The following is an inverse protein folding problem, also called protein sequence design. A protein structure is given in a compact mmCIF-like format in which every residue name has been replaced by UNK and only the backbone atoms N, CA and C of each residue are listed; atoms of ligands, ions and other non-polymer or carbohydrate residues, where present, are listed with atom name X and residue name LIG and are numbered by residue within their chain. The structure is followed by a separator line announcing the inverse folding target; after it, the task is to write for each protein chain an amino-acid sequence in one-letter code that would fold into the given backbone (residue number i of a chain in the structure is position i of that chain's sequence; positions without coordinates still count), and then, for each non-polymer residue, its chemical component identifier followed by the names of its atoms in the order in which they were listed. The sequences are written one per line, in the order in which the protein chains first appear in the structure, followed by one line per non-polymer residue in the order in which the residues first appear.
data_IF_394900912121
#
_entry.id   IF_394900912121
#
_cell.length_a   1.000
_cell.length_b   1.000
_cell.length_c   1.000
_cell.angle_alpha   90.00
_cell.angle_beta   90.00
_cell.angle_gamma   90.00
#
_symmetry.space_group_name_H-M   'P 1'
#
loop_
_entity.id
_entity.type
_entity.pdbx_description
1 polymer ?
#
# COMPACT_ATOMS: atom_id res chain seq x y z
N UNK A 1 -4.59 -27.11 -2.79
CA UNK A 1 -5.58 -25.92 -2.04
C UNK A 1 -4.21 -25.79 -1.08
N UNK A 2 -4.35 -24.31 -0.54
CA UNK A 2 -3.27 -24.19 0.18
C UNK A 2 -4.00 -23.49 1.62
N UNK A 3 -2.76 -23.97 2.73
CA UNK A 3 -3.76 -23.28 4.21
C UNK A 3 -3.16 -22.35 4.46
N UNK A 4 -3.58 -21.11 5.33
CA UNK A 4 -3.25 -20.23 5.58
C UNK A 4 -2.79 -20.85 6.88
N UNK A 5 -1.60 -19.94 7.50
CA UNK A 5 -1.18 -19.50 8.78
C UNK A 5 -2.49 -19.82 10.45
N UNK A 6 -3.23 -19.12 9.97
CA UNK A 6 -5.11 -19.49 10.83
C UNK A 6 -5.84 -20.52 10.73
N UNK A 7 -5.05 -21.62 9.66
CA UNK A 7 -5.62 -22.92 9.71
C UNK A 7 -6.85 -23.08 8.65
N UNK A 8 -7.22 -21.80 8.43
CA UNK A 8 -8.42 -21.95 6.40
C UNK A 8 -7.59 -22.25 5.31
N UNK A 9 -8.46 -23.56 4.68
CA UNK A 9 -8.73 -24.21 3.53
C UNK A 9 -8.72 -22.25 2.37
N UNK A 10 -7.42 -22.84 1.55
CA UNK A 10 -7.93 -21.81 0.53
C UNK A 10 -7.79 -22.33 -1.07
N UNK A 11 -8.78 -22.31 -1.89
CA UNK A 11 -7.90 -22.48 -3.50
C UNK A 11 -6.41 -22.64 -4.02
N UNK A 12 -5.49 -22.92 -4.41
CA UNK A 12 -4.08 -22.70 -4.71
C UNK A 12 -3.56 -21.19 -5.42
N UNK A 13 -4.63 -21.23 -6.35
CA UNK A 13 -4.52 -19.45 -7.03
C UNK A 13 -4.55 -17.93 -5.88
N UNK A 14 -5.13 -18.18 -4.89
CA UNK A 14 -5.14 -17.40 -3.51
C UNK A 14 -4.05 -16.80 -3.27
N UNK A 15 -3.56 -15.78 -3.13
CA UNK A 15 -2.72 -15.04 -2.68
C UNK A 15 -2.94 -14.90 -1.25
N UNK A 16 -4.11 -14.37 -0.71
CA UNK A 16 -4.48 -14.16 0.88
C UNK A 16 -5.59 -15.21 0.80
N UNK A 17 -6.12 -15.52 2.20
CA UNK A 17 -6.81 -16.30 3.08
C UNK A 17 -8.06 -15.23 2.49
N UNK A 18 -9.23 -16.09 2.38
CA UNK A 18 -10.56 -16.11 1.77
C UNK A 18 -11.24 -14.86 3.22
N UNK A 19 -10.76 -16.49 4.02
CA UNK A 19 -11.79 -15.61 5.43
C UNK A 19 -11.15 -14.66 6.68
N UNK A 20 -9.95 -14.86 5.86
CA UNK A 20 -8.58 -13.99 7.29
C UNK A 20 -8.17 -13.18 6.90
N UNK A 21 -7.83 -13.04 5.45
CA UNK A 21 -7.26 -12.16 4.95
C UNK A 21 -5.77 -12.06 5.24
N UNK A 22 -4.84 -12.86 5.45
CA UNK A 22 -3.97 -13.44 5.82
C UNK A 22 -2.50 -13.70 4.30
N UNK A 23 -2.02 -13.06 4.65
CA UNK A 23 -0.90 -13.71 3.17
C UNK A 23 -0.69 -15.21 3.00
N UNK A 24 -1.35 -15.59 2.14
CA UNK A 24 -0.90 -17.23 1.49
C UNK A 24 1.18 -16.66 1.17
N UNK A 25 1.94 -16.97 1.99
CA UNK A 25 3.48 -16.87 1.78
C UNK A 25 3.51 -18.68 0.74
N UNK A 26 4.38 -18.32 -0.52
CA UNK A 26 4.62 -19.74 -0.83
C UNK A 26 6.36 -19.34 -0.56
N UNK A 27 7.27 -19.99 0.28
CA UNK A 27 8.32 -20.10 0.46
C UNK A 27 9.02 -20.38 -0.66
N UNK A 28 9.93 -19.27 -1.14
CA UNK A 28 10.42 -19.32 -2.23
C UNK A 28 11.67 -20.44 -1.97
N UNK A 29 11.42 -21.34 -3.45
CA UNK A 29 12.00 -22.11 -3.53
C UNK A 29 14.07 -21.82 -3.57
N UNK A 30 14.34 -22.18 -2.42
CA UNK A 30 16.17 -21.63 -2.46
C UNK A 30 16.70 -22.81 -3.38
N UNK A 31 17.76 -22.20 -4.00
CA UNK A 31 18.95 -23.27 -4.69
C UNK A 31 18.43 -22.93 -6.08
N UNK A 32 19.42 -22.83 -6.75
CA UNK A 32 21.04 -22.51 -7.25
C UNK A 32 20.71 -21.74 -8.70
N UNK A 33 21.24 -20.57 -8.58
CA UNK A 33 21.56 -19.71 -9.73
C UNK A 33 22.62 -20.17 -10.50
N UNK A 34 22.72 -20.30 -11.85
CA UNK A 34 23.97 -20.62 -12.54
C UNK A 34 25.23 -19.79 -12.21
N UNK A 35 25.05 -18.97 -11.65
CA UNK A 35 26.25 -18.16 -10.79
C UNK A 35 27.19 -19.12 -10.28
N UNK A 36 26.93 -20.54 -9.38
CA UNK A 36 27.67 -20.83 -9.19
C UNK A 36 28.92 -21.89 -10.17
N UNK A 37 28.02 -22.58 -11.33
CA UNK A 37 29.25 -22.71 -12.54
C UNK A 37 29.97 -21.50 -12.89
N UNK A 38 29.94 -20.66 -13.19
CA UNK A 38 30.72 -19.73 -13.67
C UNK A 38 31.92 -19.09 -12.63
N UNK A 39 31.59 -19.08 -11.31
CA UNK A 39 32.11 -18.74 -10.57
C UNK A 39 33.56 -19.84 -10.40
N UNK A 40 33.24 -21.07 -10.89
CA UNK A 40 34.27 -21.99 -10.61
C UNK A 40 35.22 -22.47 -11.94
N UNK A 41 35.02 -21.60 -13.37
CA UNK A 41 36.31 -21.36 -14.47
C UNK A 41 37.37 -19.83 -14.03
N UNK A 42 37.25 -19.08 -13.42
CA UNK A 42 37.54 -18.19 -12.91
C UNK A 42 38.80 -18.83 -11.81
N UNK A 43 39.76 -19.51 -12.20
CA UNK A 43 41.07 -20.10 -11.46
C UNK A 43 42.12 -18.93 -12.02
N UNK A 44 41.82 -17.59 -11.18
CA UNK A 44 42.79 -16.56 -11.69
C UNK A 44 43.05 -15.09 -11.18
N UNK A 45 43.35 -14.51 -10.44
CA UNK A 45 44.37 -14.97 -9.43
C UNK A 45 44.73 -13.95 -8.34
N UNK A 46 44.63 -14.58 -7.01
CA UNK A 46 45.50 -14.23 -6.34
C UNK A 46 45.75 -13.00 -5.56
N UNK A 47 45.43 -11.98 -6.01
CA UNK A 47 45.56 -10.51 -5.78
C UNK A 47 44.59 -9.51 -5.18
N UNK A 48 43.04 -10.49 -4.96
CA UNK A 48 41.99 -9.14 -4.05
C UNK A 48 41.90 -9.75 -2.67
N UNK A 49 42.63 -10.39 -2.50
CA UNK A 49 42.67 -10.53 -0.37
C UNK A 49 42.68 -9.59 -0.30
N UNK A 50 44.22 -8.87 -0.27
CA UNK A 50 44.88 -7.71 0.88
C UNK A 50 43.87 -6.06 0.38
N UNK A 51 42.60 -6.05 -0.50
CA UNK A 51 41.93 -4.97 -0.83
C UNK A 51 40.80 -5.14 0.07
N UNK A 52 40.64 -6.32 0.58
CA UNK A 52 39.40 -6.25 1.96
C UNK A 52 39.15 -5.97 3.39
N UNK A 53 40.63 -5.75 3.51
CA UNK A 53 40.73 -5.71 4.96
C UNK A 53 41.08 -4.53 5.36
N UNK A 54 41.73 -3.60 4.43
CA UNK A 54 41.49 -2.23 4.30
C UNK A 54 39.87 -1.14 4.29
N UNK A 55 39.30 -1.96 3.66
CA UNK A 55 38.20 -0.99 3.21
C UNK A 55 37.08 -1.88 4.55
N UNK A 56 37.32 -2.17 5.50
CA UNK A 56 36.87 -2.87 7.00
C UNK A 56 37.12 -1.98 8.01
N UNK A 57 38.17 -1.29 7.63
CA UNK A 57 39.02 -0.71 8.64
C UNK A 57 38.23 1.23 8.06
N UNK A 58 38.47 1.37 7.05
CA UNK A 58 38.04 2.64 6.70
C UNK A 58 36.25 2.47 7.00
N UNK A 59 35.73 1.62 6.79
CA UNK A 59 34.25 2.01 7.20
C UNK A 59 34.26 1.81 8.71
N UNK A 60 34.64 1.36 9.42
CA UNK A 60 34.47 1.51 10.71
C UNK A 60 34.99 2.62 11.62
N UNK A 61 36.14 3.20 11.09
CA UNK A 61 36.73 4.46 11.20
C UNK A 61 35.47 5.65 10.71
N UNK A 62 34.86 5.88 9.78
CA UNK A 62 33.57 6.87 9.37
C UNK A 62 32.14 6.28 9.69
N UNK A 63 31.86 5.40 10.38
CA UNK A 63 30.89 4.91 11.22
C UNK A 63 30.85 5.65 12.60
N UNK A 64 32.48 5.89 13.22
CA UNK A 64 32.21 6.82 15.02
C UNK A 64 32.32 8.08 14.65
N UNK A 65 31.98 8.36 13.33
CA UNK A 65 31.86 9.90 13.32
C UNK A 65 31.13 10.92 13.13
N UNK A 66 29.63 9.86 12.89
CA UNK A 66 28.41 10.48 12.61
C UNK A 66 27.73 10.27 14.20
N UNK A 67 27.76 9.55 14.79
CA UNK A 67 27.29 9.90 16.11
C UNK A 67 27.18 11.01 16.96
N UNK A 68 28.39 12.01 16.47
CA UNK A 68 28.21 13.29 17.67
C UNK A 68 28.18 14.44 16.82
N UNK A 69 27.19 14.60 16.24
CA UNK A 69 26.70 16.24 15.79
C UNK A 69 25.01 16.23 15.82
N UNK A 70 24.56 16.73 17.20
CA UNK A 70 23.60 17.22 17.62
C UNK A 70 22.63 18.22 16.69
N UNK A 71 21.59 18.96 17.17
CA UNK A 71 20.81 18.74 18.26
C UNK A 71 19.80 18.61 19.00
N UNK A 72 19.58 18.77 20.53
CA UNK A 72 18.28 19.33 21.31
C UNK A 72 17.68 20.28 20.85
N UNK A 73 16.47 20.27 21.13
CA UNK A 73 15.29 21.30 21.17
C UNK A 73 14.22 20.70 20.24
N UNK A 74 13.29 19.78 20.50
CA UNK A 74 11.99 20.27 20.51
C UNK A 74 10.95 21.06 21.51
N UNK A 75 10.77 21.84 21.20
CA UNK A 75 9.79 22.82 22.18
C UNK A 75 8.76 21.83 22.48
N UNK A 76 8.22 21.62 23.61
CA UNK A 76 6.92 20.83 23.47
C UNK A 76 5.73 22.13 23.69
N UNK A 77 5.46 21.90 22.31
CA UNK A 77 3.98 22.51 21.77
C UNK A 77 2.85 21.57 22.34
N UNK A 78 1.95 22.19 22.73
CA UNK A 78 0.61 21.76 23.27
C UNK A 78 0.14 20.52 22.82
N UNK A 79 0.08 19.45 23.94
CA UNK A 79 -0.63 18.36 23.67
C UNK A 79 -0.71 17.79 22.80
N UNK A 80 -0.57 16.40 22.50
CA UNK A 80 -1.66 15.35 21.65
C UNK A 80 -3.16 15.87 22.33
N UNK A 81 -3.50 16.82 21.55
CA UNK A 81 -5.41 16.68 21.80
C UNK A 81 -6.12 15.44 21.52
N UNK A 82 -6.03 14.70 22.12
CA UNK A 82 -7.18 13.55 22.03
C UNK A 82 -8.10 14.02 20.58
N UNK A 83 -8.07 13.20 19.75
CA UNK A 83 -9.00 12.53 18.36
C UNK A 83 -10.12 12.58 18.91
N UNK A 84 -10.88 13.68 20.16
CA UNK A 84 -11.86 13.62 20.73
C UNK A 84 -12.61 14.05 19.59
N UNK A 85 -13.16 13.45 18.31
CA UNK A 85 -14.44 13.66 17.64
C UNK A 85 -14.73 11.86 17.30
N UNK A 86 -15.63 11.84 17.77
CA UNK A 86 -16.09 9.85 17.29
C UNK A 86 -16.75 10.29 16.33
N UNK A 87 -16.25 10.72 14.82
CA UNK A 87 -17.16 10.98 13.67
C UNK A 87 -17.62 9.71 13.54
N UNK A 88 -19.05 9.95 13.02
CA UNK A 88 -20.30 9.00 13.45
C UNK A 88 -19.32 7.48 11.95
N UNK A 89 -19.35 6.50 13.14
CA UNK A 89 -18.63 4.96 13.02
C UNK A 89 -19.67 5.01 11.23
N UNK A 90 -18.42 4.57 10.11
CA UNK A 90 -18.85 4.70 8.91
C UNK A 90 -19.18 3.04 8.74
N UNK A 91 -20.00 2.92 8.68
CA UNK A 91 -21.00 1.12 8.51
C UNK A 91 -20.58 0.56 7.68
N UNK A 92 -20.49 -0.78 7.70
CA UNK A 92 -20.06 -1.49 7.19
C UNK A 92 -18.30 -1.82 6.70
N UNK A 93 -17.88 -2.99 6.57
CA UNK A 93 -16.56 -3.50 6.19
C UNK A 93 -16.43 -2.86 5.14
N UNK A 94 -14.58 -3.18 4.90
CA UNK A 94 -13.90 -2.59 3.39
C UNK A 94 -14.86 -3.51 2.13
N UNK A 95 -15.23 -4.62 2.37
CA UNK A 95 -15.60 -5.72 1.58
C UNK A 95 -17.20 -5.15 1.09
N UNK A 96 -17.28 -4.61 2.05
CA UNK A 96 -19.22 -3.90 1.72
C UNK A 96 -19.14 -2.90 1.12
N UNK A 97 -17.79 -1.51 1.00
CA UNK A 97 -17.79 -0.50 0.41
C UNK A 97 -17.67 -0.76 -1.42
N UNK A 98 -16.36 -2.15 -1.15
CA UNK A 98 -15.92 -2.11 -2.79
C UNK A 98 -17.17 -2.79 -3.16
N UNK A 99 -17.87 -3.66 -2.27
CA UNK A 99 -19.16 -4.23 -3.38
C UNK A 99 -20.37 -3.17 -3.86
N UNK A 100 -20.19 -2.23 -2.99
CA UNK A 100 -21.00 -1.12 -3.33
C UNK A 100 -20.79 0.07 -4.51
N UNK A 101 -19.52 0.05 -4.48
CA UNK A 101 -18.81 0.82 -6.23
C UNK A 101 -18.36 0.05 -7.02
N UNK A 102 -17.66 -1.33 -6.93
CA UNK A 102 -17.47 -1.91 -8.00
C UNK A 102 -18.84 -2.52 -8.70
N UNK A 103 -18.82 -2.40 -10.39
CA UNK A 103 -20.34 -2.64 -10.23
C UNK A 103 -20.22 -4.33 -10.91
N UNK A 104 -19.36 -4.84 -11.14
CA UNK A 104 -18.86 -6.37 -11.40
C UNK A 104 -18.42 -7.21 -9.80
N UNK A 105 -18.79 -6.77 -8.53
CA UNK A 105 -17.75 -7.34 -7.84
C UNK A 105 -16.61 -7.59 -7.73
N UNK A 106 -15.37 -6.84 -8.62
CA UNK A 106 -14.18 -7.19 -8.74
C UNK A 106 -13.49 -5.96 -8.71
N UNK A 107 -12.63 -6.25 -7.18
CA UNK A 107 -11.77 -5.15 -7.00
C UNK A 107 -10.34 -5.47 -7.08
N UNK A 108 -9.26 -5.42 -8.04
CA UNK A 108 -7.94 -5.99 -7.66
C UNK A 108 -7.21 -6.16 -6.48
N UNK A 109 -6.74 -6.82 -6.13
CA UNK A 109 -6.48 -6.74 -4.60
C UNK A 109 -4.30 -6.96 -4.63
N UNK A 110 -4.27 -5.66 -3.93
CA UNK A 110 -2.70 -5.43 -3.63
C UNK A 110 -1.49 -4.73 -4.65
N UNK A 111 -2.24 -3.73 -5.57
CA UNK A 111 -1.47 -3.09 -5.97
C UNK A 111 -0.96 -1.53 -5.59
N UNK A 112 0.33 -1.33 -5.61
CA UNK A 112 0.64 -0.16 -4.85
C UNK A 112 0.29 0.93 -6.17
N UNK A 113 -0.86 1.74 -6.27
CA UNK A 113 -1.03 2.92 -6.84
C UNK A 113 -0.44 4.30 -7.23
N UNK A 114 0.53 4.50 -5.74
CA UNK A 114 1.24 5.23 -5.78
C UNK A 114 2.13 5.55 -4.51
N UNK A 115 3.38 6.21 -4.73
CA UNK A 115 4.56 5.38 -3.81
C UNK A 115 3.93 6.24 -2.69
N UNK A 116 2.73 6.49 -1.69
CA UNK A 116 2.54 6.78 -0.58
C UNK A 116 1.18 5.95 -0.33
N UNK A 117 0.69 5.17 -1.11
CA UNK A 117 -0.54 4.40 -0.70
C UNK A 117 0.43 2.85 -0.35
N UNK A 118 0.03 2.19 0.65
CA UNK A 118 0.16 1.37 1.47
C UNK A 118 -0.22 0.22 0.75
N UNK A 119 -1.45 0.00 0.05
CA UNK A 119 -1.89 -0.61 -1.01
C UNK A 119 -2.87 -0.16 -1.45
N UNK A 120 -3.57 -0.37 -3.02
CA UNK A 120 -4.71 -0.11 -3.14
C UNK A 120 -5.01 -1.17 -4.58
N UNK A 121 -5.90 -0.64 -4.95
CA UNK A 121 -6.27 -1.13 -6.31
C UNK A 121 -7.45 -0.53 -7.39
N UNK A 122 -7.90 -1.13 -8.26
CA UNK A 122 -9.28 -0.76 -9.40
C UNK A 122 -10.53 -1.56 -9.48
N UNK A 123 -11.24 -0.99 -9.16
CA UNK A 123 -12.73 -1.65 -9.58
C UNK A 123 -12.69 -2.63 -11.12
N UNK A 124 -12.45 -3.26 -11.51
CA UNK A 124 -12.39 -3.81 -12.85
C UNK A 124 -13.91 -4.28 -12.99
N UNK A 125 -14.71 -4.10 -14.62
CA UNK A 125 -15.99 -4.95 -14.71
C UNK A 125 -15.78 -6.51 -15.21
N UNK A 126 -16.29 -7.18 -14.96
CA UNK A 126 -16.85 -8.42 -15.39
C UNK A 126 -15.48 -8.98 -16.22
N UNK A 127 -15.03 -10.27 -15.84
CA UNK A 127 -13.51 -10.28 -17.02
C UNK A 127 -14.36 -10.31 -18.38
N UNK A 128 -13.58 -10.14 -19.28
CA UNK A 128 -13.61 -9.74 -20.72
C UNK A 128 -13.68 -8.46 -21.19
N UNK A 129 -14.58 -7.76 -20.07
CA UNK A 129 -15.09 -6.08 -20.98
C UNK A 129 -13.45 -5.25 -20.64
N UNK A 130 -13.51 -4.13 -21.49
CA UNK A 130 -12.52 -3.14 -21.46
C UNK A 130 -12.96 -2.27 -20.09
N UNK A 131 -12.23 -1.96 -19.30
CA UNK A 131 -11.84 -0.85 -18.49
C UNK A 131 -12.45 0.14 -19.12
N UNK A 132 -13.69 0.98 -18.98
CA UNK A 132 -13.56 2.33 -19.54
C UNK A 132 -12.84 3.52 -18.52
N UNK A 133 -11.74 4.00 -18.81
CA UNK A 133 -11.34 4.89 -18.43
C UNK A 133 -11.84 5.82 -16.95
N UNK A 134 -13.09 6.38 -18.14
CA UNK A 134 -14.33 7.35 -17.69
C UNK A 134 -15.47 6.26 -16.30
N UNK A 135 -14.73 5.13 -15.96
CA UNK A 135 -16.26 4.41 -15.14
C UNK A 135 -15.42 4.00 -14.14
N UNK A 136 -13.87 4.04 -14.13
CA UNK A 136 -13.30 3.24 -13.36
C UNK A 136 -12.84 3.96 -11.60
N UNK A 137 -13.87 3.05 -11.01
CA UNK A 137 -13.23 3.82 -8.88
C UNK A 137 -11.63 2.42 -8.87
N UNK A 138 -11.13 3.97 -8.45
CA UNK A 138 -10.03 3.40 -7.94
C UNK A 138 -10.05 3.51 -6.08
N UNK A 139 -9.25 3.04 -5.27
CA UNK A 139 -9.07 3.09 -3.51
C UNK A 139 -7.74 2.87 -3.54
N UNK A 140 -7.56 3.02 -2.32
CA UNK A 140 -5.97 3.09 -1.57
C UNK A 140 -5.98 3.07 -0.46
N UNK A 141 -5.05 2.92 0.88
CA UNK A 141 -5.00 2.78 1.61
C UNK A 141 -3.46 3.80 2.11
N UNK A 142 -3.64 5.00 2.94
CA UNK A 142 -2.62 5.50 3.48
C UNK A 142 -2.41 5.83 4.88
N UNK A 143 -1.34 5.50 5.21
CA UNK A 143 -0.87 5.98 6.80
C UNK A 143 -1.49 7.26 7.14
N UNK A 144 -2.07 8.55 6.30
CA UNK A 144 -2.25 9.64 6.55
C UNK A 144 -2.52 10.26 5.38
N UNK A 145 -3.81 11.58 6.14
CA UNK A 145 -4.44 12.40 5.33
C UNK A 145 -3.05 13.23 4.57
N UNK A 146 -2.15 13.19 4.86
CA UNK A 146 -0.79 14.09 3.88
C UNK A 146 -0.49 13.17 2.58
N UNK A 147 -0.83 11.60 2.87
CA UNK A 147 0.02 10.71 2.05
C UNK A 147 -1.18 10.43 1.18
N UNK A 148 -2.64 10.78 1.44
CA UNK A 148 -3.70 10.57 0.59
C UNK A 148 -3.40 12.31 -0.20
N UNK A 149 -3.09 13.20 0.22
CA UNK A 149 -3.27 14.39 -0.33
C UNK A 149 -2.41 14.52 -1.32
N UNK A 150 -1.33 13.62 -1.12
CA UNK A 150 0.22 13.70 -1.84
C UNK A 150 -0.32 13.04 -3.06
N UNK A 151 -1.21 11.86 -3.25
CA UNK A 151 -1.06 10.46 -4.10
C UNK A 151 -2.57 11.34 -5.26
N UNK A 152 -3.12 12.28 -4.42
CA UNK A 152 -4.73 12.08 -5.39
C UNK A 152 -4.51 13.48 -6.20
N UNK A 153 -3.14 14.55 -5.59
CA UNK A 153 -3.29 15.67 -6.07
C UNK A 153 -2.07 15.63 -7.73
N UNK A 154 -1.64 14.49 -7.56
CA UNK A 154 -0.74 14.08 -8.69
C UNK A 154 -0.74 12.87 -9.55
N UNK A 155 -2.01 12.52 -8.68
CA UNK A 155 -2.54 11.34 -10.00
C UNK A 155 -3.34 11.72 -10.90
N UNK A 156 -3.76 13.14 -11.11
CA UNK A 156 -4.19 13.95 -12.14
C UNK A 156 -4.95 13.53 -12.63
N UNK A 157 -6.46 14.20 -12.61
CA UNK A 157 -7.89 14.05 -13.43
C UNK A 157 -9.15 13.56 -12.57
N UNK A 158 -8.33 13.17 -10.81
CA UNK A 158 -9.18 13.01 -9.88
C UNK A 158 -10.37 14.20 -9.79
N UNK A 159 -11.94 13.44 -10.21
CA UNK A 159 -12.86 14.12 -10.32
C UNK A 159 -13.65 14.46 -8.90
N UNK A 160 -13.79 12.85 -8.23
CA UNK A 160 -14.50 12.89 -6.29
C UNK A 160 -13.77 11.54 -6.17
N UNK A 161 -13.57 11.89 -4.44
CA UNK A 161 -13.66 11.01 -3.77
C UNK A 161 -13.78 11.06 -2.19
N UNK A 162 -14.00 9.68 -1.83
CA UNK A 162 -14.19 9.69 -0.46
C UNK A 162 -13.69 8.84 0.60
N UNK A 163 -13.56 9.33 1.75
CA UNK A 163 -12.02 8.57 2.92
C UNK A 163 -12.68 8.36 4.17
N UNK A 164 -12.48 7.34 4.52
CA UNK A 164 -12.90 6.77 6.06
C UNK A 164 -11.54 6.07 6.89
N UNK A 165 -11.28 6.11 8.10
CA UNK A 165 -10.31 5.48 8.61
C UNK A 165 -11.48 3.66 8.90
N UNK A 166 -10.51 2.97 8.43
CA UNK A 166 -10.97 1.54 8.78
C UNK A 166 -10.46 1.17 9.94
N UNK A 167 -11.56 0.79 10.76
CA UNK A 167 -11.44 0.54 12.25
C UNK A 167 -11.02 -0.73 12.53
N UNK A 168 -10.13 -1.58 11.91
CA UNK A 168 -9.67 -2.59 12.22
C UNK A 168 -8.08 -2.58 12.28
N UNK A 169 -7.64 -2.05 10.83
CA UNK A 169 -6.52 -1.79 10.63
C UNK A 169 -5.75 -0.17 10.94
N UNK A 170 -7.07 1.13 11.27
CA UNK A 170 -5.99 2.18 11.41
C UNK A 170 -5.88 3.02 9.93
N UNK A 171 -5.85 2.15 8.87
CA UNK A 171 -5.36 2.80 7.44
C UNK A 171 -6.36 3.46 7.44
N UNK A 172 -6.08 5.07 6.71
CA UNK A 172 -7.05 5.42 5.75
C UNK A 172 -7.25 4.89 4.49
N UNK A 173 -8.58 4.48 4.34
CA UNK A 173 -9.22 4.09 2.82
C UNK A 173 -9.71 5.15 2.62
N UNK A 174 -9.47 5.09 1.28
CA UNK A 174 -9.71 6.06 -0.08
C UNK A 174 -10.25 5.38 -1.05
N UNK A 175 -11.35 5.82 -1.36
CA UNK A 175 -12.01 5.63 -2.73
C UNK A 175 -11.75 7.00 -3.72
N UNK A 176 -11.42 6.83 -5.26
CA UNK A 176 -11.63 7.92 -5.90
C UNK A 176 -11.02 7.50 -7.35
N UNK A 177 -12.04 8.54 -8.15
CA UNK A 177 -12.45 8.36 -9.53
C UNK A 177 -11.50 9.47 -10.41
N UNK A 178 -10.78 9.28 -11.56
CA UNK A 178 -10.45 10.09 -12.35
C UNK A 178 -11.54 9.68 -13.25
N UNK A 179 -12.03 11.49 -13.81
CA UNK A 179 -12.44 12.17 -15.46
C UNK A 179 -13.97 11.12 -15.23
N UNK A 180 -14.84 10.70 -14.22
CA UNK A 180 -15.95 10.19 -14.20
C UNK A 180 -16.61 11.50 -13.15
N UNK A 181 -18.04 11.02 -13.30
CA UNK A 181 -19.17 11.60 -12.28
C UNK A 181 -18.72 10.95 -10.72
N UNK A 182 -19.59 11.36 -10.00
CA UNK A 182 -19.85 11.38 -9.06
C UNK A 182 -20.33 10.02 -8.25
N UNK A 183 -21.56 9.88 -9.53
CA UNK A 183 -22.79 8.43 -9.25
C UNK A 183 -21.65 7.26 -8.81
N UNK A 184 -20.95 7.07 -9.30
CA UNK A 184 -19.46 5.76 -8.92
C UNK A 184 -19.27 5.86 -7.69
N UNK A 185 -18.98 6.93 -6.91
CA UNK A 185 -18.70 6.90 -5.52
C UNK A 185 -19.97 7.24 -4.59
N UNK A 186 -21.33 7.42 -5.24
CA UNK A 186 -22.30 7.98 -4.26
C UNK A 186 -22.99 6.77 -3.58
N UNK A 187 -23.23 5.20 -4.00
CA UNK A 187 -23.50 4.34 -3.16
C UNK A 187 -22.65 4.49 -1.86
N UNK A 188 -21.38 4.85 -2.24
CA UNK A 188 -20.36 4.85 -0.25
C UNK A 188 -21.35 5.92 0.89
N UNK A 189 -22.44 6.75 0.05
CA UNK A 189 -22.98 7.64 1.40
C UNK A 189 -24.30 6.74 1.76
N UNK A 190 -24.49 5.94 1.48
CA UNK A 190 -25.37 4.64 2.47
C UNK A 190 -24.33 4.09 3.58
N UNK A 191 -23.41 4.00 3.71
CA UNK A 191 -22.41 3.57 4.87
C UNK A 191 -21.77 4.85 5.34
N UNK A 192 -21.77 6.15 4.80
CA UNK A 192 -21.78 7.40 5.79
C UNK A 192 -20.42 7.77 5.43
N UNK A 193 -19.64 7.70 4.27
CA UNK A 193 -19.11 8.59 3.35
C UNK A 193 -19.32 9.62 3.20
N UNK A 194 -18.71 10.86 3.18
CA UNK A 194 -18.80 12.36 2.47
C UNK A 194 -18.28 12.11 1.47
N UNK A 195 -18.53 12.54 0.04
CA UNK A 195 -18.39 12.32 -1.28
C UNK A 195 -17.78 13.76 -1.53
N UNK A 196 -16.30 14.07 -1.74
CA UNK A 196 -15.47 15.16 -2.04
C UNK A 196 -15.60 15.37 -3.32
N UNK A 197 -15.85 16.66 -4.20
CA UNK A 197 -15.37 16.72 -5.28
C UNK A 197 -13.93 17.35 -5.18
N UNK A 198 -13.20 16.86 -6.72
CA UNK A 198 -11.50 17.17 -6.51
C UNK A 198 -11.55 18.80 -7.40
N UNK A 199 -10.60 19.88 -7.23
CA UNK A 199 -9.23 19.04 -6.55
C UNK A 199 -8.78 19.74 -4.87
N UNK A 200 -8.19 18.85 -4.40
CA UNK A 200 -7.65 19.21 -3.11
C UNK A 200 -7.58 20.83 -2.74
N UNK A 201 -8.18 21.60 -1.60
CA UNK A 201 -7.64 22.74 -1.69
C UNK A 201 -5.76 22.26 -1.69
N UNK A 202 -4.80 23.24 -2.54
CA UNK A 202 -3.62 23.43 -2.60
C UNK A 202 -2.90 23.84 -1.12
#
# INVERSE_FOLDING_TARGET
MKTCPNGHQNPAHYRFCGDCGTLLVVPAVQTASRLSLWLRENRGGRIALLGSVATIVLVLLGVGIVVFNRPESLVAGPGPQPLTAAGDVVRGTFNDWVAAVCPSGQATVGHQLGPKAIQGGICTPASGMPIARSTAVLYDFFNSPYDRQWVLSRAGGVTYWASTTDVDTGALVTFWTRWTDAEVVKPLEAFGFEIQRGPFPR
#
